data_IF_731470608320
#
_entry.id   IF_731470608320
#
_cell.length_a   1.000
_cell.length_b   1.000
_cell.length_c   1.000
_cell.angle_alpha   90.00
_cell.angle_beta   90.00
_cell.angle_gamma   90.00
#
_symmetry.space_group_name_H-M   'P 1'
#
loop_
_entity.id
_entity.type
_entity.pdbx_description
1 polymer ?
#
# COMPACT_ATOMS: atom_id res chain seq x y z
N UNK A 1 23.34 4.10 3.17
CA UNK A 1 22.72 4.83 2.19
C UNK A 1 21.86 4.08 1.05
N UNK A 2 20.66 4.17 0.98
CA UNK A 2 19.49 2.41 0.22
C UNK A 2 19.93 3.23 -1.21
N UNK A 3 20.04 3.01 -2.47
CA UNK A 3 19.83 3.08 -3.58
C UNK A 3 18.79 2.11 -4.75
N UNK A 4 18.06 2.71 -5.34
CA UNK A 4 16.25 1.95 -5.41
C UNK A 4 16.59 2.38 -7.01
N UNK A 5 15.80 2.40 -8.18
CA UNK A 5 15.70 2.73 -9.48
C UNK A 5 14.08 2.56 -8.92
N UNK A 6 13.34 3.42 -9.23
CA UNK A 6 11.96 4.07 -9.03
C UNK A 6 11.40 3.87 -10.37
N UNK A 7 10.55 2.74 -10.94
CA UNK A 7 10.18 2.74 -12.55
C UNK A 7 8.80 2.84 -12.77
N UNK A 8 7.74 2.83 -11.51
CA UNK A 8 5.98 3.18 -12.10
C UNK A 8 5.74 3.79 -10.00
N UNK A 9 5.02 4.92 -10.24
CA UNK A 9 4.43 5.50 -8.79
C UNK A 9 3.03 5.77 -9.24
N UNK A 10 2.14 5.12 -8.68
CA UNK A 10 0.58 5.00 -8.94
C UNK A 10 0.03 5.74 -7.43
N UNK A 11 -1.12 6.57 -7.27
CA UNK A 11 -1.53 6.70 -6.55
C UNK A 11 -3.33 6.53 -7.20
N UNK A 12 -4.28 5.76 -6.01
CA UNK A 12 -5.72 7.02 -5.86
C UNK A 12 -6.17 6.92 -4.85
N UNK A 13 -7.01 7.88 -4.85
CA UNK A 13 -8.13 8.30 -3.76
C UNK A 13 -9.20 7.97 -3.62
N UNK A 14 -10.12 7.72 -2.72
CA UNK A 14 -11.78 7.86 -2.28
C UNK A 14 -12.47 8.63 -3.33
N UNK A 15 -13.34 8.10 -4.04
CA UNK A 15 -14.06 8.79 -5.09
C UNK A 15 -13.83 8.84 -6.12
N UNK A 16 -12.16 8.87 -6.78
CA UNK A 16 -11.80 8.46 -8.12
C UNK A 16 -12.35 6.99 -8.66
N UNK A 17 -12.39 7.07 -10.17
CA UNK A 17 -12.55 5.51 -10.94
C UNK A 17 -11.88 5.00 -10.42
N UNK A 18 -12.17 4.12 -10.74
CA UNK A 18 -11.45 2.43 -10.41
C UNK A 18 -10.98 1.31 -11.31
N UNK A 19 -10.86 2.22 -12.60
CA UNK A 19 -11.17 1.37 -13.68
C UNK A 19 -10.55 -0.36 -13.79
N UNK A 20 -9.26 -0.51 -13.12
CA UNK A 20 -8.34 -1.22 -13.11
C UNK A 20 -9.05 -2.24 -12.13
N UNK A 21 -10.16 -2.21 -11.63
CA UNK A 21 -10.91 -2.89 -10.14
C UNK A 21 -11.86 -3.59 -11.16
N UNK A 22 -12.49 -2.83 -12.55
CA UNK A 22 -13.23 -3.63 -13.23
C UNK A 22 -13.29 -5.38 -13.64
N UNK A 23 -11.50 -5.40 -14.00
CA UNK A 23 -11.11 -6.74 -14.16
C UNK A 23 -11.82 -7.96 -13.61
N UNK A 24 -12.65 -7.51 -11.81
CA UNK A 24 -12.79 -8.17 -10.83
C UNK A 24 -14.30 -8.36 -10.93
N UNK A 25 -15.25 -9.47 -11.00
CA UNK A 25 -16.14 -9.52 -11.39
C UNK A 25 -17.28 -8.71 -10.09
N UNK A 26 -17.88 -8.23 -10.38
CA UNK A 26 -19.28 -7.23 -9.57
C UNK A 26 -19.32 -7.67 -8.31
N UNK A 27 -19.90 -9.35 -8.45
CA UNK A 27 -20.28 -9.63 -7.08
C UNK A 27 -19.24 -9.87 -6.03
N UNK A 28 -17.62 -9.47 -6.30
CA UNK A 28 -16.91 -9.96 -5.52
C UNK A 28 -16.12 -8.87 -5.05
N UNK A 29 -16.55 -8.38 -6.11
CA UNK A 29 -15.98 -5.79 -5.81
C UNK A 29 -17.19 -5.91 -4.83
N UNK A 30 -18.16 -6.11 -4.67
CA UNK A 30 -18.99 -5.65 -3.61
C UNK A 30 -18.99 -6.02 -2.57
N UNK A 31 -18.47 -7.03 -2.43
CA UNK A 31 -17.15 -7.77 -0.30
C UNK A 31 -16.20 -6.99 -0.74
N UNK A 32 -15.64 -6.16 -1.08
CA UNK A 32 -14.36 -5.38 -0.90
C UNK A 32 -14.94 -4.19 0.51
N UNK A 33 -13.66 -3.90 1.46
CA UNK A 33 -13.79 -2.48 1.96
C UNK A 33 -13.41 -1.48 0.60
N UNK A 34 -13.84 -0.23 1.38
CA UNK A 34 -13.36 0.68 0.66
C UNK A 34 -12.13 1.35 -0.04
N UNK A 35 -11.27 0.64 1.33
CA UNK A 35 -9.82 0.54 1.46
C UNK A 35 -8.83 -0.45 0.41
N UNK A 36 -9.59 -2.03 0.82
CA UNK A 36 -9.17 -2.52 -0.14
C UNK A 36 -9.71 -2.49 -1.45
N UNK A 37 -10.40 -1.51 -2.03
CA UNK A 37 -10.47 -1.44 -3.56
C UNK A 37 -9.56 -0.56 -4.09
N UNK A 38 -9.01 0.16 -3.52
CA UNK A 38 -8.16 1.83 -3.46
C UNK A 38 -7.03 0.81 -3.71
N UNK A 39 -6.42 -0.04 -2.96
CA UNK A 39 -5.55 -0.94 -2.71
C UNK A 39 -5.43 -1.99 -4.05
N UNK A 40 -6.27 -3.00 -4.16
CA UNK A 40 -6.01 -3.27 -5.64
C UNK A 40 -6.41 -3.00 -6.79
N UNK A 41 -7.02 -1.46 -7.01
CA UNK A 41 -7.01 -0.81 -8.42
C UNK A 41 -5.76 -0.38 -8.55
N UNK A 42 -4.78 -0.23 -7.85
CA UNK A 42 -3.49 0.53 -7.58
C UNK A 42 -2.52 -0.72 -8.47
N UNK A 43 -2.96 -1.65 -7.53
CA UNK A 43 -1.79 -2.56 -7.64
C UNK A 43 -2.55 -3.47 -8.67
N UNK A 44 -3.45 -3.78 -9.00
CA UNK A 44 -3.86 -4.66 -10.64
C UNK A 44 -3.42 -3.60 -11.38
N UNK A 45 -3.17 -1.99 -12.06
CA UNK A 45 -3.20 -1.35 -12.57
C UNK A 45 -1.27 -0.92 -12.79
N UNK A 46 -0.70 -1.28 -11.76
CA UNK A 46 0.88 -1.67 -12.08
C UNK A 46 1.43 -3.03 -12.65
N UNK A 47 0.37 -3.86 -12.30
CA UNK A 47 1.13 -5.51 -12.49
C UNK A 47 0.44 -5.19 -14.22
N UNK A 48 -0.66 -5.16 -15.09
CA UNK A 48 -0.88 -4.88 -15.94
C UNK A 48 -0.01 -4.07 -16.66
N UNK A 49 1.18 -3.12 -16.06
CA UNK A 49 2.12 -2.77 -17.22
C UNK A 49 3.39 -2.94 -17.28
N UNK A 50 3.85 -3.51 -15.77
CA UNK A 50 5.41 -4.55 -15.76
C UNK A 50 4.88 -5.79 -14.75
N UNK A 51 4.92 -6.58 -15.32
CA UNK A 51 5.36 -8.02 -14.63
C UNK A 51 6.10 -7.35 -13.15
N UNK A 52 6.17 -8.51 -11.96
CA UNK A 52 7.00 -8.09 -10.51
C UNK A 52 6.96 -9.80 -10.31
N UNK A 53 8.04 -9.70 -9.35
CA UNK A 53 8.47 -11.13 -8.50
C UNK A 53 8.23 -11.03 -7.54
N UNK A 54 7.41 -9.71 -6.89
CA UNK A 54 7.09 -9.64 -5.54
C UNK A 54 6.75 -8.54 -4.81
N UNK A 55 5.43 -8.91 -3.60
CA UNK A 55 4.67 -7.53 -3.44
C UNK A 55 4.66 -7.09 -2.15
N UNK A 56 5.29 -6.12 -1.64
CA UNK A 56 5.06 -5.67 -0.32
C UNK A 56 3.85 -5.02 0.01
N UNK A 57 2.98 -5.74 0.52
CA UNK A 57 1.58 -4.68 1.38
C UNK A 57 1.75 -3.69 2.41
N UNK A 58 1.36 -3.13 2.45
CA UNK A 58 2.10 -2.11 3.39
C UNK A 58 1.04 -1.02 4.18
N UNK A 59 0.55 -0.76 5.07
CA UNK A 59 -0.15 0.33 5.84
C UNK A 59 0.10 0.32 7.57
N UNK A 60 -0.28 1.77 8.31
CA UNK A 60 0.18 1.75 9.40
C UNK A 60 -0.90 0.94 10.46
N UNK A 61 -2.03 1.16 9.95
CA UNK A 61 -3.25 0.52 10.89
C UNK A 61 -4.06 -0.42 9.76
N UNK A 62 -4.03 -0.74 8.82
CA UNK A 62 -5.02 -1.52 8.22
C UNK A 62 -6.31 -1.24 7.58
N UNK A 63 -7.37 -2.06 7.32
CA UNK A 63 -8.41 -1.51 7.33
C UNK A 63 -9.45 -1.55 9.13
N UNK A 64 -9.05 -0.63 9.26
CA UNK A 64 -8.85 -0.20 11.05
C UNK A 64 -10.63 -0.24 11.06
N UNK A 65 -11.53 0.82 10.27
CA UNK A 65 -12.69 0.89 9.93
C UNK A 65 -13.71 -0.55 10.40
N UNK A 66 -13.26 -1.41 9.57
CA UNK A 66 -13.82 -2.85 9.74
C UNK A 66 -13.25 -3.60 10.81
N UNK A 67 -11.94 -3.68 11.27
CA UNK A 67 -11.92 -3.78 12.93
C UNK A 67 -12.88 -3.64 13.97
N UNK A 68 -12.70 -1.93 13.84
CA UNK A 68 -13.95 -1.10 15.17
C UNK A 68 -15.62 -1.54 14.12
N UNK A 69 -16.00 -1.70 13.42
CA UNK A 69 -17.13 -2.39 13.55
C UNK A 69 -17.19 -3.59 14.49
N UNK A 70 -16.36 -4.80 14.05
CA UNK A 70 -16.29 -5.65 14.44
C UNK A 70 -16.44 -5.42 16.26
N UNK A 71 -15.56 -4.93 16.62
CA UNK A 71 -15.62 -4.48 17.88
C UNK A 71 -16.68 -4.39 18.76
N UNK A 72 -17.41 -3.53 17.82
CA UNK A 72 -18.75 -2.86 18.31
C UNK A 72 -19.59 -3.87 18.19
N UNK A 73 -19.96 -4.53 17.10
CA UNK A 73 -20.58 -5.83 17.29
C UNK A 73 -20.53 -5.95 18.59
N UNK A 74 -19.14 -6.95 18.92
CA UNK A 74 -19.01 -7.39 19.95
C UNK A 74 -19.28 -7.04 21.31
N UNK A 75 -18.77 -5.57 21.44
CA UNK A 75 -19.49 -5.21 22.43
C UNK A 75 -20.94 -4.58 23.31
N UNK A 76 -21.89 -5.11 21.64
CA UNK A 76 -23.24 -4.83 21.86
C UNK A 76 -24.10 -6.45 21.77
N UNK A 77 -23.27 -7.44 22.04
CA UNK A 77 -23.57 -8.86 22.53
C UNK A 77 -23.92 -9.26 20.81
N UNK A 78 -23.58 -8.92 19.75
CA UNK A 78 -23.77 -9.46 18.18
C UNK A 78 -22.59 -10.26 17.82
N UNK A 79 -22.67 -11.36 17.37
CA UNK A 79 -22.21 -12.38 16.89
C UNK A 79 -21.75 -11.38 15.56
N UNK A 80 -20.26 -11.59 15.52
CA UNK A 80 -19.41 -10.86 14.47
C UNK A 80 -19.37 -11.77 13.06
N UNK A 81 -19.27 -11.28 11.84
CA UNK A 81 -19.34 -11.99 10.24
C UNK A 81 -17.98 -12.76 10.51
N UNK A 82 -18.35 -14.28 10.01
CA UNK A 82 -16.76 -14.63 10.03
C UNK A 82 -16.09 -14.56 8.61
N UNK A 83 -17.14 -13.66 7.87
CA UNK A 83 -16.56 -12.90 6.59
C UNK A 83 -15.84 -11.53 6.91
N UNK A 84 -16.60 -10.95 7.92
CA UNK A 84 -15.96 -9.49 7.88
C UNK A 84 -14.71 -9.65 9.29
N UNK A 85 -14.66 -10.99 9.82
CA UNK A 85 -13.34 -11.36 10.71
C UNK A 85 -12.64 -11.84 9.97
N UNK A 86 -12.86 -12.94 9.13
CA UNK A 86 -11.14 -13.27 8.56
C UNK A 86 -10.89 -12.20 7.46
N UNK A 87 -11.53 -11.15 7.20
CA UNK A 87 -10.74 -10.15 5.99
C UNK A 87 -10.97 -8.53 7.26
N UNK A 88 -10.61 -9.17 7.81
CA UNK A 88 -10.21 -7.97 9.20
C UNK A 88 -8.93 -8.14 9.52
N UNK A 89 -7.94 -8.61 8.78
CA UNK A 89 -6.49 -9.26 9.52
C UNK A 89 -5.70 -8.37 8.61
N UNK A 90 -4.44 -7.71 9.16
CA UNK A 90 -3.57 -6.90 8.69
C UNK A 90 -3.19 -7.09 7.09
N UNK A 91 -2.93 -8.67 6.50
CA UNK A 91 -2.51 -9.46 5.62
C UNK A 91 -3.96 -9.73 4.68
N UNK A 92 -5.69 -9.22 4.95
CA UNK A 92 -6.57 -9.64 4.49
C UNK A 92 -6.41 -8.95 2.75
N UNK A 93 -5.77 -7.49 2.85
CA UNK A 93 -6.07 -7.32 0.96
C UNK A 93 -5.18 -7.56 0.10
N UNK A 94 -3.67 -7.86 0.53
CA UNK A 94 -3.12 -8.82 -0.29
C UNK A 94 -3.56 -10.32 -0.63
N UNK A 95 -4.38 -11.13 0.42
CA UNK A 95 -4.50 -12.16 0.36
C UNK A 95 -5.68 -12.28 -0.55
N UNK A 96 -6.29 -11.23 -0.66
CA UNK A 96 -7.57 -10.93 -1.54
C UNK A 96 -7.25 -11.14 -2.96
N UNK A 97 -6.21 -10.05 -3.00
CA UNK A 97 -5.50 -9.61 -4.59
C UNK A 97 -5.15 -10.88 -5.06
N UNK A 98 -4.53 -12.06 -4.41
CA UNK A 98 -3.87 -13.08 -4.71
C UNK A 98 -5.24 -14.03 -5.06
N UNK A 99 -6.51 -14.35 -4.20
CA UNK A 99 -7.61 -15.05 -5.21
C UNK A 99 -8.24 -14.51 -5.68
N UNK A 100 -8.21 -12.98 -6.32
CA UNK A 100 -9.05 -12.19 -6.53
C UNK A 100 -8.41 -12.19 -8.47
N UNK A 101 -7.20 -12.20 -8.40
CA UNK A 101 -6.53 -11.80 -9.48
C UNK A 101 -5.93 -13.15 -10.06
N UNK A 102 -6.15 -13.84 -9.11
CA UNK A 102 -5.24 -15.37 -9.82
C UNK A 102 -4.18 -15.04 -9.81
N UNK A 103 -3.41 -14.29 -8.62
CA UNK A 103 -1.85 -14.39 -8.69
C UNK A 103 -1.65 -14.67 -7.75
N UNK A 104 -0.20 -15.62 -7.92
CA UNK A 104 0.43 -16.02 -7.07
C UNK A 104 2.18 -15.64 -6.48
N UNK A 105 2.17 -14.11 -7.15
CA UNK A 105 3.45 -13.52 -6.72
C UNK A 105 3.28 -13.98 -5.40
N UNK A 106 4.50 -13.66 -4.73
CA UNK A 106 5.05 -14.12 -3.56
C UNK A 106 4.77 -12.79 -3.01
N UNK A 107 4.30 -13.05 -1.56
CA UNK A 107 3.96 -11.33 -0.68
C UNK A 107 4.56 -11.39 0.44
N UNK A 108 4.54 -10.67 1.06
CA UNK A 108 4.34 -9.97 2.53
C UNK A 108 3.68 -9.02 3.18
N UNK A 109 3.11 -8.56 4.05
CA UNK A 109 2.13 -7.71 4.66
C UNK A 109 3.09 -7.28 5.93
N UNK A 110 3.22 -5.83 5.95
CA UNK A 110 3.80 -5.04 6.87
C UNK A 110 2.85 -3.91 7.49
N UNK A 111 2.48 -4.12 8.82
CA UNK A 111 2.39 -2.70 9.96
C UNK A 111 3.70 -1.48 10.00
N UNK A 112 3.26 -0.79 8.85
CA UNK A 112 4.94 0.09 8.90
C UNK A 112 4.38 1.44 7.84
N UNK A 113 5.25 2.75 7.96
CA UNK A 113 5.01 3.48 7.14
C UNK A 113 5.64 3.24 5.61
N UNK A 114 5.52 4.13 4.50
CA UNK A 114 5.55 4.32 3.27
C UNK A 114 7.33 3.72 3.22
N UNK A 115 8.25 4.90 4.12
CA UNK A 115 9.62 3.89 3.68
C UNK A 115 10.32 3.30 4.28
N UNK A 116 9.25 2.65 5.49
CA UNK A 116 9.87 1.24 5.83
C UNK A 116 9.27 0.24 4.62
N UNK A 117 8.31 0.32 4.32
CA UNK A 117 7.54 -0.71 2.99
C UNK A 117 8.61 -0.69 1.80
N UNK A 118 9.75 0.29 1.78
CA UNK A 118 10.68 0.76 0.71
C UNK A 118 11.58 0.05 1.14
N UNK A 119 12.28 0.36 2.29
CA UNK A 119 13.41 -0.64 2.94
C UNK A 119 13.22 -1.94 2.63
N UNK A 120 12.45 -2.47 2.83
CA UNK A 120 11.89 -4.04 2.82
C UNK A 120 11.74 -4.45 1.69
N UNK A 121 11.26 -3.69 0.63
CA UNK A 121 11.43 -4.40 -0.59
C UNK A 121 13.34 -3.63 -1.40
N UNK A 122 13.43 -3.25 -0.57
CA UNK A 122 15.17 -2.56 -0.48
C UNK A 122 15.98 -4.10 -0.07
N UNK A 123 15.66 -4.63 0.52
CA UNK A 123 15.87 -6.16 1.74
C UNK A 123 16.22 -7.14 1.02
N UNK A 124 14.87 -6.98 0.81
CA UNK A 124 14.19 -8.35 -0.31
C UNK A 124 14.42 -8.25 -1.57
N UNK A 125 15.49 -7.27 -2.40
CA UNK A 125 16.11 -7.35 -3.70
C UNK A 125 17.52 -7.32 -3.38
N UNK A 126 18.22 -6.97 -2.58
CA UNK A 126 19.79 -7.33 -2.06
C UNK A 126 19.58 -9.16 -1.25
N UNK A 127 18.95 -9.58 -0.96
CA UNK A 127 19.03 -10.80 -0.48
C UNK A 127 18.30 -12.30 -1.54
N UNK A 128 17.85 -11.79 -2.23
CA UNK A 128 16.72 -12.59 -2.62
C UNK A 128 17.44 -12.23 -4.39
N UNK A 129 18.20 -13.27 -4.93
CA UNK A 129 19.21 -12.88 -6.10
C UNK A 129 18.16 -13.13 -7.41
N UNK A 130 16.54 -14.15 -7.01
CA UNK A 130 15.90 -14.42 -8.34
C UNK A 130 14.85 -13.05 -8.23
N UNK A 131 14.74 -12.41 -7.23
CA UNK A 131 13.89 -10.79 -7.62
C UNK A 131 14.56 -9.79 -8.28
N UNK A 132 13.66 -9.21 -9.16
CA UNK A 132 14.33 -8.15 -9.59
C UNK A 132 13.75 -7.36 -9.21
N UNK A 133 12.52 -7.44 -9.29
CA UNK A 133 10.94 -6.36 -9.33
C UNK A 133 10.47 -6.02 -8.26
N UNK A 134 10.33 -5.05 -7.53
CA UNK A 134 9.11 -5.40 -6.01
C UNK A 134 8.36 -4.65 -6.30
N UNK A 135 6.96 -4.98 -6.17
CA UNK A 135 5.88 -3.81 -5.85
C UNK A 135 5.89 -3.83 -4.54
N UNK A 136 5.58 -2.25 -4.27
CA UNK A 136 5.20 -1.80 -2.77
C UNK A 136 3.38 -1.26 -2.99
N UNK A 137 2.98 -1.89 -2.09
CA UNK A 137 1.25 -1.16 -2.27
C UNK A 137 0.86 -0.74 -0.88
N UNK A 138 0.47 0.87 -0.97
CA UNK A 138 0.64 1.44 0.39
C UNK A 138 -0.69 1.84 0.43
N UNK A 139 -1.27 1.94 1.29
CA UNK A 139 -2.75 1.81 1.52
C UNK A 139 -3.72 2.23 2.86
N UNK A 140 -4.01 3.63 3.22
CA UNK A 140 -4.18 4.09 4.23
C UNK A 140 -5.61 4.85 4.31
N UNK A 141 -6.45 4.64 5.49
CA UNK A 141 -7.65 5.11 6.10
C UNK A 141 -7.55 6.21 6.74
N UNK A 142 -8.33 7.35 7.18
CA UNK A 142 -8.90 8.13 8.51
C UNK A 142 -9.15 7.10 9.24
N UNK A 143 -8.20 7.18 10.63
CA UNK A 143 -8.66 6.14 11.93
C UNK A 143 -10.41 6.47 12.35
N UNK A 144 -11.30 5.65 12.67
CA UNK A 144 -12.52 5.84 13.41
C UNK A 144 -12.03 6.68 14.41
N UNK A 145 -13.51 7.90 14.44
CA UNK A 145 -13.86 9.25 15.83
C UNK A 145 -13.17 8.77 16.97
N UNK A 146 -13.42 7.53 17.51
CA UNK A 146 -12.76 7.21 18.56
C UNK A 146 -10.96 7.05 18.84
N UNK A 147 -10.58 7.24 18.01
CA UNK A 147 -9.05 7.40 18.34
C UNK A 147 -8.62 8.86 18.23
N UNK A 148 -7.89 9.24 19.17
CA UNK A 148 -7.62 11.03 19.40
C UNK A 148 -6.87 11.25 17.91
N UNK A 149 -6.40 10.83 17.37
CA UNK A 149 -5.76 11.03 16.29
C UNK A 149 -5.93 11.84 15.40
N UNK A 150 -5.87 12.73 14.88
CA UNK A 150 -6.99 13.60 14.05
C UNK A 150 -6.22 14.02 12.87
N UNK A 151 -5.35 13.22 12.16
CA UNK A 151 -4.92 13.65 10.52
C UNK A 151 -6.15 13.49 9.90
N UNK A 152 -6.12 14.47 9.10
CA UNK A 152 -7.18 14.56 8.11
C UNK A 152 -6.65 14.68 6.77
N UNK A 153 -7.32 13.60 6.19
CA UNK A 153 -6.46 13.05 4.91
C UNK A 153 -8.15 12.01 4.14
N UNK A 154 -7.88 12.16 2.84
CA UNK A 154 -8.74 11.21 2.17
C UNK A 154 -8.18 9.89 2.09
N UNK A 155 -8.98 9.32 1.89
CA UNK A 155 -8.24 7.35 2.29
C UNK A 155 -7.78 7.14 0.74
N UNK A 156 -7.26 6.94 0.62
CA UNK A 156 -5.90 6.29 -0.35
C UNK A 156 -5.26 5.36 -0.66
N UNK A 157 -4.75 4.89 -1.81
CA UNK A 157 -3.45 3.73 -1.91
C UNK A 157 -2.52 4.57 -2.76
N UNK A 158 -1.52 4.00 -2.84
CA UNK A 158 -0.32 4.23 -3.89
C UNK A 158 0.59 2.70 -4.02
N UNK A 159 0.97 2.35 -5.11
CA UNK A 159 1.87 1.79 -5.26
C UNK A 159 3.19 2.38 -6.39
N UNK A 160 4.24 1.93 -5.67
CA UNK A 160 5.51 1.65 -6.52
C UNK A 160 6.37 0.32 -6.85
N UNK A 161 7.28 0.43 -7.98
CA UNK A 161 7.57 -0.63 -8.57
C UNK A 161 9.01 0.05 -8.64
N UNK A 162 10.21 -1.29 -7.79
CA UNK A 162 11.37 -0.68 -7.25
C UNK A 162 12.28 -1.58 -7.66
N UNK A 163 13.47 -1.51 -8.18
CA UNK A 163 14.80 -2.72 -8.90
C UNK A 163 16.24 -1.79 -7.99
N UNK A 164 16.97 -2.89 -8.19
CA UNK A 164 18.50 -2.18 -8.19
C UNK A 164 18.94 -1.61 -9.35
N UNK A 165 18.51 -2.00 -10.37
CA UNK A 165 19.09 -1.34 -11.59
C UNK A 165 19.03 0.24 -12.04
N UNK A 166 20.46 1.29 -12.37
CA UNK A 166 19.78 2.18 -12.88
C UNK A 166 19.94 3.03 -11.58
N UNK A 167 19.88 2.63 -10.71
CA UNK A 167 19.10 4.00 -9.52
C UNK A 167 18.71 5.01 -10.20
N UNK A 168 17.58 5.52 -9.66
CA UNK A 168 17.27 7.27 -9.61
C UNK A 168 16.98 7.91 -8.56
N UNK A 169 16.81 6.70 -7.41
CA UNK A 169 16.60 7.28 -5.79
C UNK A 169 17.12 6.66 -5.05
N UNK A 170 17.52 7.16 -3.88
CA UNK A 170 18.06 7.11 -2.75
C UNK A 170 17.82 7.23 -1.62
N UNK A 171 17.94 7.09 -0.60
CA UNK A 171 17.13 7.21 1.29
C UNK A 171 18.73 7.15 2.26
N UNK A 172 18.88 8.30 3.03
CA UNK A 172 20.00 8.27 3.83
C UNK A 172 19.54 8.76 5.24
N UNK A 173 19.05 8.30 5.95
CA UNK A 173 17.87 7.97 6.47
C UNK A 173 16.68 8.31 6.99
N UNK A 174 16.17 8.01 8.07
CA UNK A 174 14.30 8.30 8.19
C UNK A 174 14.17 9.60 9.04
N UNK A 175 13.23 10.60 8.78
CA UNK A 175 13.07 11.93 9.45
C UNK A 175 11.38 10.98 9.60
N UNK A 176 11.43 10.90 10.86
CA UNK A 176 9.99 11.00 11.46
C UNK A 176 8.87 12.08 11.38
N UNK A 177 8.08 11.69 10.99
CA UNK A 177 7.12 13.05 10.78
C UNK A 177 5.19 12.79 11.11
N UNK A 178 5.20 13.57 11.26
CA UNK A 178 3.27 13.62 11.80
C UNK A 178 2.58 13.73 10.75
N UNK A 179 3.24 13.83 9.39
CA UNK A 179 2.01 13.39 8.50
C UNK A 179 2.39 12.18 7.56
N UNK A 180 1.10 12.08 6.75
CA UNK A 180 1.21 11.04 5.91
C UNK A 180 2.27 10.94 4.80
N UNK A 181 2.88 10.16 5.59
CA UNK A 181 4.84 10.08 4.95
C UNK A 181 4.64 9.48 3.50
N UNK A 182 3.99 8.82 2.99
CA UNK A 182 3.56 8.63 1.53
C UNK A 182 2.67 9.63 0.79
N UNK A 183 2.00 10.42 1.23
CA UNK A 183 1.36 11.26 0.56
C UNK A 183 2.53 12.81 -0.18
N UNK A 184 3.23 13.07 1.27
CA UNK A 184 4.75 13.93 1.01
C UNK A 184 5.68 13.09 0.21
N UNK A 185 5.45 11.43 0.09
CA UNK A 185 6.67 11.38 -1.09
C UNK A 185 6.50 11.33 -2.84
N UNK A 186 5.12 10.99 -2.94
CA UNK A 186 4.59 11.11 -3.92
C UNK A 186 4.58 12.71 -4.89
N UNK A 187 4.19 13.87 -3.59
CA UNK A 187 4.63 15.09 -4.08
C UNK A 187 5.39 15.85 -4.70
N UNK A 188 6.64 15.04 -3.57
CA UNK A 188 8.29 15.32 -3.87
C UNK A 188 8.34 14.11 -4.85
N UNK A 189 8.29 13.15 -5.58
CA UNK A 189 8.20 12.56 -6.43
C UNK A 189 8.26 13.01 -7.88
N UNK A 190 6.93 13.60 -7.86
CA UNK A 190 6.28 14.26 -9.02
C UNK A 190 6.53 15.93 -8.70
N UNK A 191 7.63 16.67 -8.11
CA UNK A 191 7.92 18.15 -8.23
C UNK A 191 9.11 17.93 -8.85
N UNK A 192 9.15 18.18 -10.37
CA UNK A 192 10.53 18.46 -10.80
C UNK A 192 11.73 19.21 -10.10
N UNK A 193 11.33 20.15 -9.60
CA UNK A 193 12.19 21.05 -8.82
C UNK A 193 13.23 20.35 -7.41
N UNK A 194 12.49 19.53 -6.67
CA UNK A 194 12.33 18.96 -5.74
C UNK A 194 13.69 17.83 -5.84
N UNK A 195 14.85 18.07 -5.03
CA UNK A 195 15.65 16.91 -5.43
C UNK A 195 15.78 16.33 -4.16
N UNK A 196 15.47 16.48 -3.09
CA UNK A 196 15.53 16.26 -1.37
C UNK A 196 14.55 16.36 -0.77
N UNK A 197 14.04 15.41 0.02
CA UNK A 197 13.01 15.53 1.09
C UNK A 197 13.39 14.31 1.75
N UNK A 198 13.12 14.61 3.13
CA UNK A 198 12.90 13.76 4.71
C UNK A 198 14.35 12.50 4.74
N UNK A 199 15.36 12.59 3.99
CA UNK A 199 15.98 11.29 3.43
C UNK A 199 16.32 10.92 2.46
N UNK A 200 15.23 11.33 1.77
CA UNK A 200 14.58 10.66 -0.22
C UNK A 200 15.50 12.10 -0.72
N UNK A 201 16.54 11.13 -1.82
CA UNK A 201 16.88 12.32 -2.74
C UNK A 201 16.79 11.37 -4.27
N UNK A 202 16.03 12.57 -5.11
CA UNK A 202 16.46 12.17 -6.20
C UNK A 202 17.55 12.06 -6.85
N UNK A 203 18.45 10.85 -7.73
CA UNK A 203 19.51 10.59 -8.53
C UNK A 203 19.81 11.04 -9.86
N UNK A 204 20.35 11.78 -10.12
CA UNK A 204 20.18 11.77 -11.90
C UNK A 204 21.19 10.93 -12.84
#
# INVERSE_FOLDING_TARGET
>A
MLKLHLSSLRHCYAGEGLSALESVPAMQRRRLSALAKLALNVAIETVNEQAVDYIVWASCYGDETKTYGILKDVLTDQTPSPTQFSTSVHNAIGGLYSILCQDDTISTSLSCSWSKAMIEAYAILKTQPQVKRVMVVFYEEPLPEIYDDKVIFDAFAMSAVVSLEAPNLSLEGLISSQEIEALGFYAFWNASEQHAWRGWHKLK
#
